data_IF_398141032993
#
_entry.id   IF_398141032993
#
_cell.length_a   1.000
_cell.length_b   1.000
_cell.length_c   1.000
_cell.angle_alpha   90.00
_cell.angle_beta   90.00
_cell.angle_gamma   90.00
#
_symmetry.space_group_name_H-M   'P 1'
#
loop_
_entity.id
_entity.type
_entity.pdbx_description
1 polymer ?
#
# COMPACT_ATOMS: atom_id res chain seq x y z
N UNK A 1 0.33 -13.76 -6.93
CA UNK A 1 0.06 -13.99 -5.98
C UNK A 1 -0.11 -15.77 -5.78
N UNK A 2 -0.03 -16.61 -6.36
CA UNK A 2 -0.02 -17.83 -6.09
C UNK A 2 1.56 -18.66 -6.01
N UNK A 3 2.10 -18.01 -7.12
CA UNK A 3 3.72 -18.06 -6.82
C UNK A 3 3.74 -17.51 -5.10
N UNK A 4 3.50 -16.29 -4.73
CA UNK A 4 4.33 -15.41 -3.30
C UNK A 4 3.56 -16.80 -2.22
N UNK A 5 2.43 -17.19 -2.60
CA UNK A 5 1.74 -18.11 -1.63
C UNK A 5 2.53 -19.28 -1.22
N UNK A 6 3.03 -19.97 -2.31
CA UNK A 6 4.32 -21.15 -2.48
C UNK A 6 4.91 -20.72 -2.14
N UNK A 7 5.65 -19.73 -2.25
CA UNK A 7 6.74 -19.29 -1.55
C UNK A 7 6.86 -19.50 -0.02
N UNK A 8 6.04 -18.65 0.41
CA UNK A 8 5.56 -18.30 2.31
C UNK A 8 5.00 -19.70 2.71
N UNK A 9 4.13 -20.35 1.92
CA UNK A 9 3.64 -22.02 2.62
C UNK A 9 5.18 -23.03 2.59
N UNK A 10 6.34 -22.77 1.58
CA UNK A 10 7.71 -23.06 1.99
C UNK A 10 8.11 -22.70 2.90
N UNK A 11 8.55 -21.44 3.38
CA UNK A 11 9.14 -21.13 4.17
C UNK A 11 8.59 -21.46 5.66
N UNK A 12 7.24 -21.23 5.56
CA UNK A 12 6.32 -21.66 6.70
C UNK A 12 6.47 -23.24 7.53
N UNK A 13 6.58 -24.46 6.18
CA UNK A 13 6.91 -25.25 6.91
C UNK A 13 8.42 -25.63 6.68
N UNK A 14 9.68 -25.13 6.28
CA UNK A 14 10.61 -25.53 6.62
C UNK A 14 11.63 -25.06 7.59
N UNK A 15 11.07 -24.11 7.53
CA UNK A 15 11.98 -23.35 8.73
C UNK A 15 11.62 -23.33 9.84
N UNK A 16 12.90 -24.04 10.70
CA UNK A 16 12.08 -24.36 12.27
C UNK A 16 12.47 -23.55 13.10
N UNK A 17 11.32 -22.79 13.69
CA UNK A 17 10.97 -21.38 14.33
C UNK A 17 12.61 -21.34 16.00
N UNK A 18 12.95 -19.96 15.11
CA UNK A 18 13.79 -19.76 16.00
C UNK A 18 13.92 -18.72 17.31
N UNK A 19 12.26 -18.81 17.43
CA UNK A 19 11.56 -18.31 18.63
C UNK A 19 10.84 -19.96 19.11
N UNK A 20 11.38 -19.85 20.45
CA UNK A 20 11.29 -20.69 21.66
C UNK A 20 9.72 -20.60 22.10
N UNK A 21 8.65 -21.37 21.81
CA UNK A 21 7.61 -21.62 22.36
C UNK A 21 7.55 -20.88 23.62
N UNK A 22 8.49 -20.74 24.36
CA UNK A 22 7.97 -20.20 25.89
C UNK A 22 8.36 -18.84 25.73
N UNK A 23 9.10 -18.10 25.00
CA UNK A 23 9.11 -16.77 24.59
C UNK A 23 7.65 -16.02 24.07
N UNK A 24 7.08 -17.09 23.10
CA UNK A 24 5.62 -16.55 22.68
C UNK A 24 4.67 -16.71 23.75
N UNK A 25 5.03 -17.44 24.40
CA UNK A 25 3.87 -17.75 25.48
C UNK A 25 4.23 -15.95 26.74
N UNK A 26 5.16 -16.29 26.60
CA UNK A 26 5.80 -15.21 27.66
C UNK A 26 5.16 -13.42 27.51
N UNK A 27 5.52 -13.38 26.01
CA UNK A 27 5.04 -12.08 24.90
C UNK A 27 3.63 -12.20 25.19
N UNK A 28 2.83 -13.50 25.18
CA UNK A 28 1.54 -13.95 25.50
C UNK A 28 0.94 -12.89 26.85
N UNK A 29 1.29 -13.51 27.87
CA UNK A 29 1.16 -13.25 29.25
C UNK A 29 1.65 -11.94 29.26
N UNK A 30 2.45 -11.45 28.76
CA UNK A 30 3.10 -10.04 28.97
C UNK A 30 1.83 -9.03 28.56
N UNK A 31 1.27 -9.21 27.43
CA UNK A 31 -0.35 -8.13 26.69
C UNK A 31 -1.64 -8.64 27.64
N UNK A 32 -1.23 -9.98 27.95
CA UNK A 32 -2.75 -10.11 28.73
C UNK A 32 -2.62 -9.63 29.79
N UNK A 33 -1.27 -9.14 30.74
CA UNK A 33 -1.18 -8.74 31.88
C UNK A 33 -1.68 -6.76 31.61
N UNK A 34 -1.30 -6.39 30.50
CA UNK A 34 -1.48 -5.17 30.65
C UNK A 34 -3.05 -4.83 29.60
N UNK A 35 -3.33 -5.33 28.77
CA UNK A 35 -4.64 -4.81 28.36
C UNK A 35 -6.09 -5.93 28.60
N UNK A 36 -7.44 -5.40 29.05
CA UNK A 36 -8.57 -6.63 28.93
C UNK A 36 -8.47 -6.85 27.22
N UNK A 37 -8.22 -8.18 26.99
CA UNK A 37 -8.60 -8.16 26.01
C UNK A 37 -9.71 -9.11 25.61
N UNK A 38 -10.95 -9.01 24.89
CA UNK A 38 -12.64 -9.30 25.21
C UNK A 38 -13.09 -9.32 23.73
N UNK A 39 -13.67 -9.93 23.18
CA UNK A 39 -14.75 -10.30 21.81
C UNK A 39 -14.78 -9.05 21.21
N UNK A 40 -15.58 -7.85 22.29
CA UNK A 40 -16.37 -6.71 21.80
C UNK A 40 -15.26 -5.72 21.12
N UNK A 41 -13.62 -6.05 21.53
CA UNK A 41 -12.75 -4.72 20.78
C UNK A 41 -12.67 -5.13 19.60
N UNK A 42 -12.93 -6.24 18.32
CA UNK A 42 -13.31 -6.42 17.38
C UNK A 42 -14.56 -5.79 16.80
N UNK A 43 -15.38 -4.75 17.58
CA UNK A 43 -16.31 -4.18 16.77
C UNK A 43 -15.75 -3.31 15.99
N UNK A 44 -15.05 -2.24 16.34
CA UNK A 44 -13.76 -1.47 15.28
C UNK A 44 -13.40 -2.23 14.35
N UNK A 45 -13.04 -2.89 13.90
CA UNK A 45 -12.34 -3.83 12.72
C UNK A 45 -13.50 -3.92 12.02
N UNK A 46 -14.41 -4.63 12.76
CA UNK A 46 -15.23 -5.31 12.31
C UNK A 46 -16.35 -4.04 10.96
N UNK A 47 -16.41 -2.94 12.18
CA UNK A 47 -17.20 -1.71 11.61
C UNK A 47 -16.60 -1.19 10.14
N UNK A 48 -15.17 -0.83 10.31
CA UNK A 48 -14.28 -0.72 9.37
C UNK A 48 -14.30 -1.61 7.79
N UNK A 49 -14.52 -2.66 8.31
CA UNK A 49 -14.22 -3.67 7.16
C UNK A 49 -15.80 -3.31 6.32
N UNK A 50 -16.95 -3.49 7.17
CA UNK A 50 -18.20 -2.93 6.94
C UNK A 50 -18.58 -1.80 6.05
N UNK A 51 -17.91 -1.23 6.65
CA UNK A 51 -17.87 0.50 5.87
C UNK A 51 -17.10 0.42 4.43
N UNK A 52 -15.97 -0.65 4.41
CA UNK A 52 -15.43 -1.03 3.39
C UNK A 52 -16.28 -1.62 1.68
N UNK A 53 -16.95 -2.43 2.77
CA UNK A 53 -17.85 -3.42 2.23
C UNK A 53 -19.01 -2.80 1.42
N UNK A 54 -19.58 -1.53 2.43
CA UNK A 54 -20.42 -0.70 2.04
C UNK A 54 -19.97 0.85 0.90
N UNK A 55 -18.58 0.69 0.48
CA UNK A 55 -17.84 1.31 -0.62
C UNK A 55 -18.43 2.86 0.16
N UNK A 56 -18.16 2.76 1.50
CA UNK A 56 -17.73 4.03 1.94
C UNK A 56 -16.47 4.84 1.70
N UNK A 57 -16.47 6.33 1.73
CA UNK A 57 -14.81 6.77 1.69
C UNK A 57 -13.91 5.98 2.19
N UNK A 58 -12.70 5.72 2.34
CA UNK A 58 -11.55 5.17 3.15
C UNK A 58 -11.39 6.43 4.14
N UNK A 59 -11.20 7.23 4.00
CA UNK A 59 -11.26 8.73 4.90
C UNK A 59 -12.02 8.33 5.85
N UNK A 60 -13.28 8.26 5.66
CA UNK A 60 -14.45 8.54 6.85
C UNK A 60 -14.25 6.82 7.28
N UNK A 61 -14.43 5.43 6.86
CA UNK A 61 -13.93 4.78 7.52
C UNK A 61 -12.74 4.29 8.44
N UNK A 62 -12.02 4.98 8.15
CA UNK A 62 -10.63 4.99 9.31
C UNK A 62 -11.09 6.14 10.20
N UNK A 63 -11.61 7.34 10.12
CA UNK A 63 -11.94 8.13 11.17
C UNK A 63 -12.83 6.78 12.25
N UNK A 64 -14.28 6.79 11.46
CA UNK A 64 -15.01 6.07 12.25
C UNK A 64 -14.06 4.76 13.10
N UNK A 65 -13.50 3.97 12.43
CA UNK A 65 -12.43 2.98 13.13
C UNK A 65 -12.02 3.60 14.40
N UNK A 66 -10.99 5.16 14.38
CA UNK A 66 -10.35 5.20 15.24
C UNK A 66 -11.14 5.88 16.26
N UNK A 67 -12.52 6.52 16.14
CA UNK A 67 -13.52 7.24 16.80
C UNK A 67 -14.11 6.27 18.04
N UNK A 68 -13.99 4.80 16.96
CA UNK A 68 -15.12 3.59 17.96
C UNK A 68 -14.02 2.96 18.89
N UNK A 69 -12.39 2.92 17.93
CA UNK A 69 -11.51 2.74 18.91
C UNK A 69 -11.01 3.70 20.13
N UNK A 70 -10.98 4.55 19.86
CA UNK A 70 -11.16 5.62 21.16
C UNK A 70 -12.24 5.21 22.55
N UNK A 71 -13.21 5.16 21.57
CA UNK A 71 -14.34 4.98 22.46
C UNK A 71 -14.47 3.04 23.22
N UNK A 72 -14.09 2.21 22.73
CA UNK A 72 -13.57 1.11 23.56
C UNK A 72 -12.28 0.84 24.36
N UNK A 73 -11.86 2.17 23.66
CA UNK A 73 -10.29 1.94 24.89
C UNK A 73 -11.02 2.74 26.71
N UNK A 74 -11.33 3.96 26.65
CA UNK A 74 -12.27 4.44 27.47
C UNK A 74 -13.24 3.32 27.99
N UNK A 75 -13.93 2.65 27.06
CA UNK A 75 -14.89 1.76 28.38
C UNK A 75 -13.93 0.33 28.74
N UNK A 76 -12.85 -0.39 28.02
CA UNK A 76 -13.02 -1.14 28.73
C UNK A 76 -11.05 -1.24 28.95
N UNK A 77 -10.51 0.01 28.97
CA UNK A 77 -8.92 -0.27 28.74
C UNK A 77 -8.69 0.71 30.36
N UNK A 78 -9.24 1.25 31.37
CA UNK A 78 -9.19 2.46 31.82
C UNK A 78 -7.48 2.63 32.88
N UNK A 79 -7.36 2.14 32.59
CA UNK A 79 -5.82 1.98 33.15
C UNK A 79 -4.75 2.28 32.31
N UNK A 80 -4.93 2.35 31.00
CA UNK A 80 -3.90 2.55 30.32
C UNK A 80 -4.34 3.68 29.69
N UNK A 81 -5.80 4.21 29.33
CA UNK A 81 -5.59 5.33 29.36
C UNK A 81 -5.49 7.03 30.44
N UNK A 82 -5.44 6.23 32.04
CA UNK A 82 -4.52 6.88 32.65
C UNK A 82 -2.82 7.08 32.20
N UNK A 83 -2.51 6.19 32.15
CA UNK A 83 -1.19 6.30 31.47
C UNK A 83 -1.23 6.64 30.31
N UNK A 84 -1.58 6.84 29.31
CA UNK A 84 -1.34 7.73 28.24
C UNK A 84 -1.55 8.81 28.43
N UNK A 85 -2.54 9.78 29.27
CA UNK A 85 -2.78 10.78 29.66
C UNK A 85 -1.88 11.34 29.86
N UNK A 86 -1.21 10.83 31.33
CA UNK A 86 -0.32 10.82 32.30
C UNK A 86 0.30 12.24 33.10
N UNK A 87 -1.58 12.28 33.19
CA UNK A 87 -2.14 13.55 34.14
C UNK A 87 -2.69 13.05 35.40
N UNK A 88 -3.06 14.45 36.11
CA UNK A 88 -4.03 13.93 37.40
C UNK A 88 -5.70 14.77 37.21
N UNK A 89 -6.55 14.31 37.33
CA UNK A 89 -7.97 15.01 36.95
C UNK A 89 -8.77 13.86 37.08
N UNK A 90 -10.18 14.36 36.05
CA UNK A 90 -11.69 13.45 36.46
C UNK A 90 -11.01 12.18 34.94
N UNK A 91 -11.33 11.24 35.18
CA UNK A 91 -11.70 10.04 34.32
C UNK A 91 -11.94 10.49 32.66
N UNK A 92 -13.49 11.98 32.86
CA UNK A 92 -13.67 12.07 31.24
C UNK A 92 -12.45 13.21 30.67
N UNK A 93 -11.69 13.67 31.61
CA UNK A 93 -10.24 14.62 30.95
C UNK A 93 -9.42 13.56 30.56
N UNK A 94 -8.77 12.94 31.29
CA UNK A 94 -7.81 11.56 31.34
C UNK A 94 -8.43 10.73 29.62
N UNK A 95 -9.32 10.61 29.69
CA UNK A 95 -10.28 9.77 28.34
C UNK A 95 -10.06 10.90 27.59
N UNK A 96 -10.34 12.11 27.56
CA UNK A 96 -10.39 12.84 26.23
C UNK A 96 -8.60 13.26 25.85
N UNK A 97 -8.24 13.69 26.93
CA UNK A 97 -6.85 13.51 26.43
C UNK A 97 -6.18 12.34 25.58
N UNK A 98 -6.17 10.75 26.55
CA UNK A 98 -5.48 9.69 26.02
C UNK A 98 -5.77 9.22 24.58
N UNK A 99 -7.32 9.64 23.72
CA UNK A 99 -7.37 9.13 23.02
C UNK A 99 -7.28 10.53 21.77
N UNK A 100 -7.36 11.38 22.66
CA UNK A 100 -6.52 12.60 20.98
C UNK A 100 -4.93 12.04 21.17
N UNK A 101 -4.45 12.58 22.31
CA UNK A 101 -2.81 11.45 22.23
C UNK A 101 -2.60 10.33 21.63
N UNK A 102 -3.40 9.58 21.21
CA UNK A 102 -3.16 8.28 21.10
C UNK A 102 -3.19 8.69 19.47
N UNK A 103 -4.46 9.26 18.99
CA UNK A 103 -4.41 9.58 17.77
C UNK A 103 -3.59 10.58 16.63
N UNK A 104 -3.02 11.18 17.84
CA UNK A 104 -2.40 12.74 17.00
C UNK A 104 -0.91 12.51 17.37
N UNK A 105 -0.42 11.71 18.68
CA UNK A 105 1.01 12.11 18.68
C UNK A 105 1.40 10.39 19.71
N UNK A 106 3.08 10.07 19.40
CA UNK A 106 3.72 9.25 20.05
C UNK A 106 2.93 8.87 21.53
N UNK A 107 2.86 7.59 21.35
CA UNK A 107 2.41 7.22 22.70
C UNK A 107 3.11 5.48 22.59
N UNK A 108 3.53 5.19 24.41
CA UNK A 108 4.20 4.00 24.62
C UNK A 108 3.61 3.19 25.47
N UNK A 109 3.40 2.08 26.00
CA UNK A 109 2.59 1.73 27.01
C UNK A 109 4.04 0.85 27.31
N UNK A 110 4.15 1.02 29.01
CA UNK A 110 5.64 0.15 29.76
C UNK A 110 4.64 -1.27 29.32
N UNK A 111 6.15 -1.63 29.47
CA UNK A 111 6.14 -3.69 29.19
C UNK A 111 7.29 -4.31 29.63
N UNK A 112 7.69 -4.95 30.90
CA UNK A 112 8.86 -5.66 30.76
C UNK A 112 9.41 -6.21 29.76
N UNK A 113 8.32 -6.39 28.82
CA UNK A 113 9.12 -7.34 27.41
C UNK A 113 9.42 -6.06 27.02
N UNK A 114 10.59 -6.25 26.06
CA UNK A 114 10.88 -5.33 24.77
C UNK A 114 10.35 -5.35 23.68
N UNK A 115 10.18 -6.25 23.37
CA UNK A 115 9.21 -6.78 22.00
C UNK A 115 7.85 -6.13 22.33
N UNK A 116 7.56 -6.98 23.21
CA UNK A 116 6.06 -6.24 24.49
C UNK A 116 5.93 -4.48 23.71
N UNK A 117 6.92 -4.11 24.27
CA UNK A 117 6.77 -2.76 24.20
C UNK A 117 6.83 -1.76 23.60
N UNK A 118 7.69 -2.49 22.41
CA UNK A 118 8.16 -1.69 20.81
C UNK A 118 6.32 -1.85 20.19
N UNK A 119 5.63 -3.73 20.11
CA UNK A 119 4.50 -3.82 19.80
C UNK A 119 3.00 -3.02 20.47
N UNK A 120 3.34 -2.49 21.74
CA UNK A 120 2.52 -1.48 22.08
C UNK A 120 2.76 0.34 22.33
N UNK A 121 3.52 0.64 21.35
CA UNK A 121 4.11 1.77 21.11
C UNK A 121 3.06 2.18 19.58
N UNK A 122 2.59 3.11 19.58
CA UNK A 122 2.05 4.12 18.46
C UNK A 122 2.80 4.95 18.44
N UNK A 123 2.72 5.92 17.09
CA UNK A 123 3.17 7.03 16.68
C UNK A 123 2.21 8.16 16.12
N UNK A 124 0.59 7.82 16.48
CA UNK A 124 0.12 8.47 15.53
C UNK A 124 0.18 9.02 14.18
N UNK A 125 -0.96 10.54 14.27
CA UNK A 125 -0.21 11.37 13.45
C UNK A 125 0.72 11.61 12.92
N UNK A 126 1.57 12.24 14.11
CA UNK A 126 2.77 13.04 13.92
C UNK A 126 4.25 11.47 13.48
N UNK A 127 3.59 10.05 13.48
CA UNK A 127 4.47 9.51 12.84
C UNK A 127 4.47 9.54 11.30
N UNK A 128 3.00 9.95 10.68
CA UNK A 128 2.68 10.06 9.04
C UNK A 128 3.27 11.56 8.69
N UNK A 129 3.64 12.15 9.53
CA UNK A 129 3.84 14.13 9.16
C UNK A 129 4.95 13.72 7.86
N UNK A 130 6.49 13.06 8.33
CA UNK A 130 7.36 12.49 7.04
C UNK A 130 6.89 12.01 6.08
N UNK A 131 6.13 11.32 6.04
CA UNK A 131 5.55 10.67 4.78
C UNK A 131 4.14 11.87 4.09
N UNK A 132 3.55 12.64 4.89
CA UNK A 132 2.63 13.58 4.25
C UNK A 132 4.32 14.46 3.22
N UNK A 133 4.53 14.87 4.20
CA UNK A 133 5.68 15.80 3.18
C UNK A 133 6.39 15.46 2.19
N UNK A 134 6.66 14.38 2.36
CA UNK A 134 7.31 13.52 0.78
C UNK A 134 6.06 13.63 -0.32
N UNK A 135 4.67 13.19 0.74
CA UNK A 135 4.05 12.81 -0.89
C UNK A 135 3.94 15.01 -1.61
N UNK A 136 3.53 16.14 -0.09
CA UNK A 136 3.71 17.03 -0.86
C UNK A 136 4.36 17.61 -1.91
N UNK A 137 5.89 17.71 -1.53
CA UNK A 137 6.73 17.57 -2.34
C UNK A 137 7.12 16.51 -3.61
N UNK A 138 6.67 15.76 -3.43
CA UNK A 138 6.70 14.58 -4.89
C UNK A 138 5.56 15.33 -6.01
N UNK A 139 4.09 15.51 -5.37
CA UNK A 139 3.03 15.80 -6.06
C UNK A 139 3.52 16.82 -6.49
N UNK A 140 3.78 18.15 -6.26
CA UNK A 140 4.32 19.17 -6.05
C UNK A 140 5.30 19.30 -7.34
N UNK A 141 6.35 18.42 -7.47
CA UNK A 141 7.42 18.13 -8.63
C UNK A 141 6.52 17.81 -9.45
N UNK A 142 5.92 16.57 -9.68
CA UNK A 142 5.29 15.99 -10.59
C UNK A 142 4.12 16.91 -11.40
N UNK A 143 3.33 17.02 -10.60
CA UNK A 143 2.75 18.60 -11.21
C UNK A 143 3.03 18.95 -12.47
N UNK A 144 4.56 20.41 -11.17
CA UNK A 144 5.40 21.03 -12.43
C UNK A 144 5.97 20.10 -13.64
N UNK A 145 6.13 19.19 -13.39
CA UNK A 145 7.11 18.69 -14.35
C UNK A 145 5.97 17.96 -15.56
N UNK A 146 4.71 17.88 -15.01
CA UNK A 146 3.73 17.32 -16.36
C UNK A 146 3.60 18.93 -16.56
N UNK A 147 3.10 20.06 -16.18
CA UNK A 147 3.00 20.99 -16.82
C UNK A 147 3.85 21.42 -17.70
N UNK A 148 4.94 21.53 -17.85
CA UNK A 148 6.03 21.68 -18.52
C UNK A 148 6.31 20.53 -19.79
N UNK A 149 5.79 19.49 -19.73
CA UNK A 149 5.70 18.88 -20.61
C UNK A 149 6.85 17.98 -20.47
N UNK A 150 7.71 17.91 -19.64
CA UNK A 150 9.02 17.43 -19.46
C UNK A 150 9.42 15.87 -19.38
N UNK A 151 7.82 15.45 -18.59
CA UNK A 151 7.20 13.84 -18.59
C UNK A 151 6.98 13.31 -20.15
N UNK A 152 6.73 14.02 -20.97
CA UNK A 152 6.41 13.57 -22.34
C UNK A 152 7.71 13.58 -23.41
N UNK A 153 8.81 14.28 -22.83
CA UNK A 153 10.25 14.54 -23.52
C UNK A 153 10.81 13.67 -22.95
N UNK A 154 11.17 12.69 -21.74
CA UNK A 154 11.72 11.94 -21.33
C UNK A 154 11.44 10.51 -22.08
N UNK A 155 10.06 10.41 -21.62
CA UNK A 155 9.81 9.35 -22.24
C UNK A 155 9.76 9.26 -24.15
N UNK A 156 9.58 9.97 -24.69
CA UNK A 156 9.53 9.80 -26.29
C UNK A 156 10.28 8.73 -26.99
N UNK A 157 11.49 8.93 -26.28
CA UNK A 157 12.52 8.43 -26.85
C UNK A 157 11.92 6.58 -26.09
N UNK A 158 11.83 6.65 -25.23
CA UNK A 158 11.34 5.14 -25.05
C UNK A 158 10.18 4.01 -26.03
N UNK A 159 9.40 5.14 -25.80
CA UNK A 159 7.91 4.61 -26.74
C UNK A 159 8.30 4.28 -28.43
N UNK A 160 9.52 5.12 -29.11
CA UNK A 160 10.11 4.54 -30.34
C UNK A 160 11.11 3.46 -30.49
N UNK A 161 11.66 2.88 -29.15
CA UNK A 161 11.99 1.89 -29.18
C UNK A 161 11.41 0.63 -29.14
N UNK A 162 9.92 0.66 -28.55
CA UNK A 162 9.28 -0.49 -28.07
C UNK A 162 8.45 -1.13 -29.52
N UNK A 163 9.18 -2.15 -30.09
CA UNK A 163 8.63 -2.58 -31.69
C UNK A 163 7.57 -3.72 -31.35
N UNK A 164 7.53 -4.34 -30.59
CA UNK A 164 6.34 -5.36 -30.28
C UNK A 164 5.49 -4.83 -29.35
N UNK A 165 4.39 -5.70 -29.02
CA UNK A 165 3.48 -6.16 -27.69
C UNK A 165 3.97 -6.28 -26.31
N UNK A 166 5.03 -7.02 -26.77
CA UNK A 166 5.89 -7.88 -25.01
C UNK A 166 6.95 -6.33 -25.05
N UNK A 167 7.54 -6.33 -26.12
CA UNK A 167 8.14 -4.56 -25.96
C UNK A 167 7.32 -3.61 -25.02
N UNK A 168 6.80 -3.11 -25.86
CA UNK A 168 5.74 -2.02 -25.54
C UNK A 168 5.21 -2.55 -23.47
N UNK A 169 4.91 -3.29 -23.64
CA UNK A 169 4.29 -3.66 -22.38
C UNK A 169 6.06 -3.41 -21.15
N UNK A 170 6.91 -4.14 -21.55
CA UNK A 170 7.88 -4.34 -20.69
C UNK A 170 8.41 -2.57 -20.59
N UNK A 171 8.43 -1.86 -21.43
CA UNK A 171 8.65 -0.18 -21.86
C UNK A 171 7.53 0.50 -20.84
N UNK A 172 6.79 0.21 -20.69
CA UNK A 172 5.92 0.74 -19.84
C UNK A 172 6.29 0.28 -18.03
N UNK A 173 6.27 -1.05 -17.96
CA UNK A 173 6.56 -1.48 -16.28
C UNK A 173 8.20 -0.72 -16.27
N UNK A 174 8.85 -1.08 -17.08
CA UNK A 174 10.50 -0.57 -16.97
C UNK A 174 9.99 1.48 -16.52
N UNK A 175 9.43 1.89 -17.33
CA UNK A 175 9.15 3.05 -17.23
C UNK A 175 8.74 3.63 -15.24
N UNK A 176 7.74 2.79 -15.16
CA UNK A 176 6.67 2.89 -14.05
C UNK A 176 7.75 2.26 -12.80
N UNK A 177 8.54 1.50 -13.29
CA UNK A 177 9.63 1.30 -11.88
C UNK A 177 10.58 2.56 -11.74
N UNK A 178 10.97 2.81 -13.30
CA UNK A 178 11.86 4.32 -12.79
C UNK A 178 11.47 5.17 -12.56
N UNK A 179 9.74 5.63 -12.81
CA UNK A 179 9.39 6.69 -11.73
C UNK A 179 8.92 6.50 -9.97
N UNK A 180 8.88 5.37 -10.27
CA UNK A 180 8.62 5.03 -8.71
C UNK A 180 10.02 5.31 -7.99
N UNK A 181 11.57 4.61 -8.65
CA UNK A 181 12.94 5.19 -8.02
C UNK A 181 13.09 6.68 -8.34
N UNK A 182 12.28 7.64 -9.20
CA UNK A 182 13.13 8.85 -9.22
C UNK A 182 11.58 9.75 -8.62
N UNK A 183 10.83 9.52 -8.77
CA UNK A 183 10.01 10.38 -8.32
C UNK A 183 9.19 10.43 -6.79
N UNK A 184 9.68 9.46 -6.30
CA UNK A 184 9.00 9.49 -4.33
C UNK A 184 7.81 8.98 -4.14
N UNK A 185 7.29 8.99 -5.05
CA UNK A 185 5.46 9.40 -5.20
C UNK A 185 4.44 7.86 -6.30
N UNK A 186 4.53 6.90 -5.71
CA UNK A 186 3.59 5.89 -6.27
C UNK A 186 2.39 6.59 -7.33
N UNK A 187 1.67 8.09 -6.93
CA UNK A 187 0.59 8.09 -8.17
C UNK A 187 1.57 8.69 -8.99
N UNK A 188 2.26 9.57 -9.15
CA UNK A 188 2.99 10.15 -10.70
C UNK A 188 3.29 8.07 -11.55
N UNK A 189 3.80 7.80 -10.67
CA UNK A 189 4.38 6.32 -11.22
C UNK A 189 3.25 5.95 -12.06
N UNK A 190 2.06 5.64 -11.52
CA UNK A 190 0.76 5.41 -12.16
C UNK A 190 0.33 6.32 -13.63
N UNK A 191 0.05 8.04 -13.01
CA UNK A 191 0.00 8.30 -13.98
C UNK A 191 0.60 8.94 -14.99
N UNK A 192 1.68 9.10 -15.29
CA UNK A 192 2.69 9.40 -15.81
C UNK A 192 2.84 8.08 -16.97
N UNK A 193 3.10 7.19 -16.51
CA UNK A 193 3.28 6.14 -18.05
C UNK A 193 1.92 5.96 -17.99
N UNK A 194 0.76 6.11 -17.76
CA UNK A 194 -0.38 5.71 -17.77
C UNK A 194 -0.88 6.41 -19.27
N UNK A 195 -0.86 8.02 -18.96
CA UNK A 195 -0.91 8.94 -20.01
C UNK A 195 -0.44 9.09 -20.69
N UNK A 196 1.37 8.48 -20.82
CA UNK A 196 2.19 8.88 -22.10
C UNK A 196 2.31 7.16 -22.94
N UNK A 197 1.80 6.17 -22.60
CA UNK A 197 1.33 5.15 -22.99
C UNK A 197 0.01 5.34 -23.66
N UNK A 198 -1.03 5.50 -23.28
CA UNK A 198 -2.27 5.25 -23.10
C UNK A 198 -2.66 5.54 -24.78
N UNK A 199 -2.01 6.28 -25.82
CA UNK A 199 -2.22 6.87 -26.90
C UNK A 199 -2.02 5.23 -28.17
N UNK A 200 -0.36 4.71 -27.60
CA UNK A 200 0.63 4.29 -28.61
C UNK A 200 -0.34 2.61 -28.02
N UNK A 201 -0.92 2.45 -26.97
CA UNK A 201 -1.53 1.27 -26.49
C UNK A 201 -2.64 1.28 -27.46
N UNK A 202 -3.64 2.19 -27.74
CA UNK A 202 -4.75 2.37 -28.99
C UNK A 202 -4.16 1.86 -30.38
N UNK A 203 -3.09 2.74 -30.73
CA UNK A 203 -2.99 2.67 -32.10
C UNK A 203 -2.18 1.64 -32.26
N UNK A 204 -1.67 0.66 -31.18
CA UNK A 204 -1.75 -1.16 -31.86
C UNK A 204 -2.60 -1.54 -31.73
N UNK A 205 -3.77 -1.19 -31.59
CA UNK A 205 -5.11 -2.37 -31.39
C UNK A 205 -5.28 -3.10 -29.94
N UNK A 206 -4.50 -2.47 -28.81
CA UNK A 206 -4.21 -3.02 -27.24
C UNK A 206 -5.40 -2.62 -26.35
N UNK A 207 -6.11 -3.48 -26.19
CA UNK A 207 -7.49 -2.76 -24.92
C UNK A 207 -6.68 -2.00 -23.80
N UNK A 208 -7.27 -1.00 -23.47
CA UNK A 208 -6.80 -0.28 -22.03
C UNK A 208 -6.46 -0.79 -21.13
N UNK A 209 -7.38 -2.12 -20.79
CA UNK A 209 -7.06 -3.25 -19.94
C UNK A 209 -5.71 -3.80 -19.36
N UNK A 210 -4.63 -3.61 -21.05
CA UNK A 210 -3.66 -4.20 -20.79
C UNK A 210 -2.92 -3.08 -20.31
N UNK A 211 -2.83 -1.90 -20.65
CA UNK A 211 -2.36 -0.74 -20.06
C UNK A 211 -2.67 -0.47 -18.61
N UNK A 212 -3.85 -0.09 -18.19
CA UNK A 212 -3.97 -0.62 -16.49
C UNK A 212 -3.43 -1.81 -15.63
N UNK A 213 -3.13 -2.74 -16.42
CA UNK A 213 -2.98 -3.76 -15.82
C UNK A 213 -1.22 -4.09 -15.58
N UNK A 214 -0.72 -3.31 -16.62
CA UNK A 214 1.25 -3.23 -16.66
C UNK A 214 1.08 -1.89 -15.53
N UNK A 215 0.61 -0.88 -15.44
CA UNK A 215 0.65 -0.01 -14.30
C UNK A 215 0.68 -0.54 -13.32
N UNK A 216 -0.53 -1.21 -13.00
CA UNK A 216 -0.55 -1.74 -11.55
C UNK A 216 0.63 -2.54 -10.93
N UNK A 217 0.55 -3.55 -11.75
CA UNK A 217 1.64 -5.22 -11.75
C UNK A 217 3.28 -4.12 -11.65
N UNK A 218 3.27 -3.17 -12.24
CA UNK A 218 4.85 -2.28 -12.30
C UNK A 218 4.76 -0.64 -11.40
N UNK A 219 4.04 0.10 -11.74
CA UNK A 219 3.60 1.02 -11.00
C UNK A 219 3.44 1.00 -9.03
N UNK A 220 1.79 0.35 -9.22
CA UNK A 220 1.24 0.23 -8.12
C UNK A 220 2.71 -0.59 -6.88
N UNK A 221 2.54 -2.02 -7.45
CA UNK A 221 3.56 -2.76 -6.50
C UNK A 221 4.73 -2.56 -6.36
N UNK A 222 5.38 -1.94 -7.39
CA UNK A 222 7.14 -1.52 -6.74
C UNK A 222 7.23 -0.16 -5.72
N UNK A 223 6.43 0.75 -5.31
CA UNK A 223 6.30 1.78 -5.13
C UNK A 223 7.06 1.06 -3.15
N UNK A 224 6.66 0.45 -2.92
CA UNK A 224 6.75 -0.22 -1.36
C UNK A 224 8.52 -0.78 -1.70
N UNK A 225 9.18 -1.23 -2.53
CA UNK A 225 10.55 -1.44 -2.64
C UNK A 225 11.46 -0.51 -2.64
N UNK A 226 11.03 1.09 -2.87
CA UNK A 226 11.91 1.98 -2.82
C UNK A 226 11.82 3.12 -1.67
N UNK A 227 12.73 2.80 -1.38
CA UNK A 227 13.25 3.51 0.44
C UNK A 227 12.83 5.06 0.79
N UNK A 228 12.84 5.78 -0.31
CA UNK A 228 12.13 7.12 -0.23
C UNK A 228 10.88 7.16 -0.87
N UNK A 229 10.26 6.37 -1.49
CA UNK A 229 9.04 6.42 -1.96
C UNK A 229 8.02 6.24 -0.92
N UNK A 230 6.51 7.31 -1.03
CA UNK A 230 5.73 7.26 0.01
C UNK A 230 5.20 5.71 0.30
N UNK A 231 4.79 4.67 -0.22
CA UNK A 231 4.69 3.48 0.33
C UNK A 231 5.82 2.63 1.26
N UNK A 232 7.27 3.02 0.35
CA UNK A 232 8.45 2.12 1.01
C UNK A 232 8.53 2.76 3.14
N UNK A 233 8.61 4.31 2.57
CA UNK A 233 8.62 5.03 3.84
C UNK A 233 7.68 4.70 5.21
N UNK A 234 6.29 4.51 4.21
CA UNK A 234 5.15 4.24 5.04
C UNK A 234 5.25 2.89 5.80
N UNK A 235 5.91 1.94 4.94
CA UNK A 235 5.66 0.27 5.89
C UNK A 235 7.08 0.10 6.13
N UNK A 236 8.10 1.02 6.37
CA UNK A 236 9.40 0.90 6.75
C UNK A 236 8.53 1.69 8.40
N UNK A 237 7.86 2.72 8.44
CA UNK A 237 7.61 3.29 9.65
C UNK A 237 6.26 2.08 10.39
N UNK A 238 5.81 1.56 10.04
CA UNK A 238 4.58 0.79 10.58
C UNK A 238 5.39 -0.51 11.02
N UNK A 239 6.32 -1.35 10.02
CA UNK A 239 7.19 -2.03 10.28
C UNK A 239 8.24 -1.96 11.29
N UNK A 240 8.61 -1.07 11.73
CA UNK A 240 10.09 -1.02 12.54
C UNK A 240 11.51 -1.09 12.06
N UNK A 241 11.00 -1.44 10.40
CA UNK A 241 12.27 -1.86 9.79
C UNK A 241 12.67 -1.16 8.23
N UNK A 242 13.74 -0.91 8.11
CA UNK A 242 14.55 -0.69 7.00
C UNK A 242 13.61 -0.92 5.97
N UNK A 243 13.66 -0.58 5.04
CA UNK A 243 13.26 -1.30 3.55
C UNK A 243 13.76 -2.50 2.83
N UNK A 244 15.31 -2.07 3.25
CA UNK A 244 16.20 -3.40 2.68
C UNK A 244 15.72 -5.02 3.21
N UNK A 245 14.96 -4.48 4.73
CA UNK A 245 15.22 -5.62 5.24
C UNK A 245 13.87 -6.58 5.31
N UNK A 246 12.85 -6.07 4.68
CA UNK A 246 11.57 -6.73 4.21
C UNK A 246 11.69 -6.84 2.72
N UNK A 247 12.44 -6.05 1.99
CA UNK A 247 12.30 -5.86 0.32
C UNK A 247 12.85 -7.20 -0.25
N UNK A 248 13.24 -8.58 0.58
CA UNK A 248 13.84 -9.71 0.15
C UNK A 248 12.61 -10.68 0.25
N UNK A 249 11.32 -10.15 1.27
CA UNK A 249 10.50 -10.83 1.28
C UNK A 249 8.64 -10.65 0.67
N UNK A 250 9.16 -9.25 0.04
CA UNK A 250 8.16 -8.82 -1.04
C UNK A 250 8.04 -9.40 -2.56
N UNK A 251 8.15 -10.83 -2.09
CA UNK A 251 7.81 -11.38 -3.30
C UNK A 251 7.19 -11.09 -4.62
N UNK A 252 5.43 -11.25 -4.01
CA UNK A 252 4.61 -10.45 -5.12
C UNK A 252 4.95 -9.28 -5.72
N UNK A 253 5.34 -8.25 -4.56
CA UNK A 253 5.89 -7.23 -5.82
C UNK A 253 7.09 -6.66 -6.56
N UNK A 254 7.84 -8.15 -6.25
CA UNK A 254 9.35 -8.30 -7.37
C UNK A 254 8.76 -9.20 -8.45
N UNK A 255 7.99 -10.18 -8.04
CA UNK A 255 7.39 -11.20 -9.27
C UNK A 255 6.39 -10.35 -9.86
N UNK A 256 5.72 -9.60 -10.27
CA UNK A 256 4.62 -9.01 -10.73
C UNK A 256 5.18 -8.69 -11.67
N UNK A 257 5.77 -7.34 -11.84
CA UNK A 257 6.24 -6.63 -13.04
C UNK A 257 7.03 -8.04 -13.97
N UNK A 258 7.84 -9.24 -13.57
CA UNK A 258 8.68 -10.28 -14.26
C UNK A 258 7.64 -10.84 -14.96
N UNK A 259 6.37 -11.29 -14.00
CA UNK A 259 5.23 -12.07 -14.94
C UNK A 259 5.00 -11.18 -15.96
N UNK A 260 3.94 -9.78 -15.81
CA UNK A 260 3.49 -9.14 -16.68
C UNK A 260 4.83 -9.08 -17.88
N UNK A 261 6.05 -8.76 -17.82
CA UNK A 261 6.53 -8.81 -18.57
C UNK A 261 6.57 -9.53 -19.58
N UNK A 262 7.35 -11.20 -18.91
CA UNK A 262 6.98 -12.30 -19.62
C UNK A 262 5.46 -12.64 -20.26
N UNK A 263 4.64 -12.29 -19.81
CA UNK A 263 3.20 -12.14 -20.71
C UNK A 263 3.03 -12.10 -21.47
N UNK A 264 3.45 -10.44 -21.69
CA UNK A 264 3.74 -10.00 -22.55
C UNK A 264 4.88 -9.82 -23.83
N UNK A 265 5.72 -10.84 -23.83
CA UNK A 265 6.18 -11.59 -24.65
C UNK A 265 5.82 -12.66 -25.06
N UNK A 266 5.09 -13.67 -24.64
CA UNK A 266 4.28 -14.81 -24.91
C UNK A 266 3.19 -14.77 -25.68
N UNK A 267 2.77 -12.92 -25.33
CA UNK A 267 1.47 -12.87 -25.96
C UNK A 267 0.01 -13.27 -25.50
N UNK A 268 0.08 -13.76 -23.94
CA UNK A 268 -0.42 -14.55 -23.32
C UNK A 268 -1.81 -13.71 -22.88
N UNK A 269 -2.96 -13.59 -22.80
CA UNK A 269 -4.08 -12.81 -22.22
C UNK A 269 -3.77 -11.47 -22.39
N UNK A 270 -3.34 -11.44 -23.84
CA UNK A 270 -3.07 -9.59 -24.44
C UNK A 270 -4.61 -9.32 -25.28
N UNK A 271 -5.43 -8.59 -24.35
CA UNK A 271 -7.00 -8.07 -24.98
C UNK A 271 -6.37 -7.67 -25.95
N UNK A 272 -7.07 -7.07 -27.12
CA UNK A 272 -7.49 -6.42 -28.45
C UNK A 272 -8.46 -6.03 -28.85
N UNK A 273 -8.47 -4.73 -29.27
CA UNK A 273 -9.76 -3.49 -29.11
C UNK A 273 -10.25 -4.57 -30.44
N UNK A 274 -11.64 -4.51 -30.32
CA UNK A 274 -12.43 -5.35 -31.30
C UNK A 274 -12.41 -4.17 -32.40
N UNK A 275 -12.24 -5.35 -33.77
CA UNK A 275 -12.27 -4.58 -35.16
C UNK A 275 -13.67 -4.36 -35.24
N UNK A 276 -13.73 -3.18 -35.29
CA UNK A 276 -15.49 -2.87 -35.78
C UNK A 276 -15.19 -3.56 -37.21
N UNK A 277 -16.43 -4.43 -37.19
CA UNK A 277 -16.70 -4.88 -38.53
C UNK A 277 -17.46 -3.84 -39.00
N UNK A 278 -17.44 -2.85 -39.97
CA UNK A 278 -18.02 -1.87 -40.71
C UNK A 278 -19.10 -3.08 -40.98
N UNK A 279 -20.02 -2.71 -41.20
CA UNK A 279 -21.59 -3.38 -41.43
C UNK A 279 -21.65 -3.64 -43.08
N UNK A 280 -21.81 -4.41 -43.55
CA UNK A 280 -21.62 -4.92 -45.38
C UNK A 280 -22.78 -3.79 -45.47
N UNK A 281 -23.10 -2.86 -46.29
CA UNK A 281 -23.92 -2.06 -46.59
C UNK A 281 -24.97 -3.73 -46.93
N UNK A 282 -26.61 -3.29 -46.30
CA UNK A 282 -27.60 -4.54 -46.68
C UNK A 282 -28.19 -3.86 -48.13
N UNK A 283 -27.19 -3.83 -49.36
CA UNK A 283 -27.79 -3.75 -50.31
C UNK A 283 -28.99 -4.94 -51.10
N UNK A 284 -29.68 -4.50 -51.26
CA UNK A 284 -30.98 -5.14 -52.12
C UNK A 284 -31.71 -6.33 -51.28
N UNK A 285 -32.43 -6.61 -51.29
CA UNK A 285 -33.73 -7.39 -51.84
C UNK A 285 -35.02 -7.09 -50.77
N UNK A 286 -36.07 -6.34 -51.63
CA UNK A 286 -37.59 -6.65 -52.12
C UNK A 286 -38.02 -4.79 -51.83
#
# INVERSE_FOLDING_TARGET
MLITLVIFLCIGFFRVPAVSPEKMQQLGDSIHASFNINILLFIAPALVIFMIIRKYDAIAALLAGAVVGGVLAVIFQPDIVAVVAGGEGNYAQLSYMAVVKAMSTSISIPNEDPVAADLLSARGMEGMLNTIWLIICAMSFGGVMESVGLLQRITQPLVKKAKTTGSLIATTAASSIFINVTAADQYLAIVVPGRMYASTFKKRGLAPQNLSRTLEDAGTVTSVLIPWNTCGATQAGVLGVATGVYLPFCFFNIISPMMTVLYGYLNIKIARIPIATEGVPETINK
#
